data_IF_145253133289
#
_entry.id   IF_145253133289
#
_cell.length_a   1.000
_cell.length_b   1.000
_cell.length_c   1.000
_cell.angle_alpha   90.00
_cell.angle_beta   90.00
_cell.angle_gamma   90.00
#
_symmetry.space_group_name_H-M   'P 1'
#
loop_
_entity.id
_entity.type
_entity.pdbx_description
1 polymer ?
#
# COMPACT_ATOMS: atom_id res chain seq x y z
N UNK A 1 42.20 16.97 -21.32
CA UNK A 1 43.17 18.26 -22.27
C UNK A 1 42.79 18.43 -23.71
N UNK A 2 41.80 19.52 -24.34
CA UNK A 2 41.57 20.80 -23.94
C UNK A 2 40.72 21.45 -25.11
N UNK A 3 40.21 22.79 -24.46
CA UNK A 3 39.35 22.77 -23.19
C UNK A 3 38.02 23.85 -23.29
N UNK A 4 38.03 24.55 -23.42
CA UNK A 4 36.55 25.04 -23.26
C UNK A 4 36.27 26.33 -24.12
N UNK A 5 34.56 26.60 -24.27
CA UNK A 5 33.89 27.75 -24.32
C UNK A 5 34.28 29.02 -25.71
N UNK A 6 33.24 29.63 -26.05
CA UNK A 6 32.90 30.61 -25.73
C UNK A 6 31.35 30.66 -26.00
N UNK A 7 30.82 30.90 -24.89
CA UNK A 7 29.33 32.46 -25.31
C UNK A 7 29.18 33.49 -26.17
N UNK A 8 28.31 33.89 -26.66
CA UNK A 8 28.11 35.01 -26.74
C UNK A 8 26.37 35.98 -26.67
N UNK A 9 26.52 37.10 -26.14
CA UNK A 9 25.68 37.67 -25.85
C UNK A 9 24.40 38.39 -26.91
N UNK A 10 23.38 38.55 -26.18
CA UNK A 10 22.69 39.44 -27.26
C UNK A 10 21.65 40.45 -26.27
N UNK A 11 22.01 41.34 -25.94
CA UNK A 11 21.44 42.52 -25.01
C UNK A 11 21.13 43.35 -26.07
N UNK A 12 19.70 44.03 -26.40
CA UNK A 12 19.66 45.32 -25.92
C UNK A 12 18.26 45.81 -26.19
N UNK A 13 17.92 47.14 -24.98
CA UNK A 13 16.92 48.07 -24.95
C UNK A 13 15.82 48.34 -26.39
N UNK A 14 14.48 49.04 -25.93
CA UNK A 14 14.28 50.42 -25.84
C UNK A 14 13.04 50.53 -24.38
N UNK A 15 13.58 51.82 -24.44
CA UNK A 15 13.41 51.99 -23.45
C UNK A 15 12.31 53.62 -23.30
N UNK A 16 11.05 54.00 -22.30
CA UNK A 16 10.98 54.96 -21.27
C UNK A 16 10.14 56.36 -22.03
N UNK A 17 9.38 56.71 -21.68
CA UNK A 17 8.79 58.21 -20.83
C UNK A 17 7.04 57.52 -20.92
N UNK A 18 6.32 58.73 -20.41
CA UNK A 18 6.77 59.97 -19.59
C UNK A 18 5.59 60.27 -18.25
N UNK A 19 5.83 60.90 -17.48
CA UNK A 19 5.26 61.28 -15.94
C UNK A 19 4.40 62.54 -15.99
N UNK A 20 3.60 62.01 -15.22
CA UNK A 20 2.77 62.98 -14.83
C UNK A 20 1.35 64.11 -14.76
N UNK A 21 0.48 63.86 -14.26
CA UNK A 21 -0.67 65.00 -13.26
C UNK A 21 -1.13 64.48 -12.35
N UNK A 22 -1.68 65.34 -11.55
CA UNK A 22 -2.18 65.34 -9.98
C UNK A 22 -3.80 65.64 -9.83
N UNK A 23 -4.48 65.12 -9.25
CA UNK A 23 -5.53 66.14 -9.00
C UNK A 23 -7.67 65.31 -8.64
N UNK A 24 -7.32 65.20 -7.50
CA UNK A 24 -8.52 65.29 -6.62
C UNK A 24 -9.51 64.94 -7.14
N UNK A 25 -10.48 63.34 -6.21
CA UNK A 25 -10.98 63.32 -5.51
C UNK A 25 -12.52 63.64 -5.42
N UNK A 26 -13.72 63.20 -4.73
CA UNK A 26 -13.79 61.72 -3.53
C UNK A 26 -14.56 60.86 -3.92
N UNK A 27 -14.89 59.94 -3.01
CA UNK A 27 -15.81 58.77 -3.07
C UNK A 27 -15.47 57.42 -3.73
N UNK A 28 -15.75 56.55 -3.15
CA UNK A 28 -16.64 55.69 -1.93
C UNK A 28 -16.43 54.48 -1.31
N UNK A 29 -16.73 54.59 0.23
CA UNK A 29 -16.88 53.02 1.55
C UNK A 29 -16.13 51.87 0.25
N UNK A 30 -14.55 51.90 1.30
CA UNK A 30 -14.65 49.97 1.28
C UNK A 30 -15.53 48.98 1.88
N UNK A 31 -15.76 47.85 1.02
CA UNK A 31 -16.59 46.99 1.06
C UNK A 31 -16.27 45.62 0.59
N UNK A 32 -15.46 44.70 0.64
CA UNK A 32 -15.25 43.80 -0.56
C UNK A 32 -16.66 42.54 -0.19
N UNK A 33 -17.26 42.27 -0.97
CA UNK A 33 -18.47 41.14 -1.23
C UNK A 33 -17.73 40.09 -0.94
N UNK A 34 -17.79 39.17 0.18
CA UNK A 34 -18.00 37.96 0.39
C UNK A 34 -19.00 37.20 -0.39
N UNK A 35 -19.07 36.45 -1.60
CA UNK A 35 -20.23 35.72 -2.13
C UNK A 35 -19.49 34.36 -1.93
N UNK A 36 -20.27 33.51 -1.68
CA UNK A 36 -20.68 31.90 -1.81
C UNK A 36 -19.79 31.18 -2.20
N UNK A 37 -19.00 30.23 -1.47
CA UNK A 37 -18.02 29.19 -2.20
C UNK A 37 -19.15 28.40 -1.71
N UNK A 38 -19.37 27.25 -3.00
CA UNK A 38 -20.45 26.56 -2.96
C UNK A 38 -19.40 25.46 -2.62
N UNK A 39 -20.20 24.21 -1.40
CA UNK A 39 -19.94 22.94 -0.80
C UNK A 39 -19.36 22.04 -1.47
N UNK A 40 -18.63 21.49 -1.96
CA UNK A 40 -18.61 20.06 -2.51
C UNK A 40 -19.09 18.84 -1.90
N UNK A 41 -20.28 18.10 -2.24
CA UNK A 41 -20.16 17.14 -1.29
C UNK A 41 -19.80 16.33 -1.45
N UNK A 42 -19.47 15.32 -0.31
CA UNK A 42 -18.98 13.72 -0.48
C UNK A 42 -17.50 13.61 -0.03
N UNK A 43 -17.19 13.01 0.38
CA UNK A 43 -15.97 12.28 0.16
C UNK A 43 -15.95 11.28 1.24
N UNK A 44 -15.92 10.14 0.40
CA UNK A 44 -16.09 8.93 1.26
C UNK A 44 -14.92 8.01 0.33
N UNK A 45 -13.98 7.99 1.42
CA UNK A 45 -13.14 7.43 1.40
C UNK A 45 -12.04 6.38 2.18
N UNK A 46 -11.70 5.58 2.03
CA UNK A 46 -10.84 5.44 3.60
C UNK A 46 -10.60 6.30 4.53
N UNK A 47 -10.85 7.80 4.02
CA UNK A 47 -11.40 9.15 5.33
C UNK A 47 -12.67 8.62 6.05
N UNK A 48 -13.48 7.57 5.37
CA UNK A 48 -14.86 7.37 6.39
C UNK A 48 -14.24 6.20 7.28
N UNK A 49 -13.65 5.53 6.75
CA UNK A 49 -12.25 4.86 8.04
C UNK A 49 -11.86 5.86 8.82
N UNK A 50 -10.85 6.88 8.46
CA UNK A 50 -10.43 7.74 8.46
C UNK A 50 -9.77 8.32 10.15
N UNK A 51 -10.12 7.37 11.08
CA UNK A 51 -8.86 7.13 11.60
C UNK A 51 -8.78 8.25 12.53
N UNK A 52 -8.20 9.91 11.88
CA UNK A 52 -7.77 11.39 12.78
C UNK A 52 -7.27 11.33 11.14
N UNK A 53 -6.85 13.27 11.84
CA UNK A 53 -5.55 14.21 10.61
C UNK A 53 -4.87 12.92 10.09
N UNK A 54 -4.10 12.64 8.88
CA UNK A 54 -2.87 12.61 8.88
C UNK A 54 -1.88 12.78 9.25
N UNK A 55 -0.67 12.59 9.49
CA UNK A 55 0.41 12.99 9.85
C UNK A 55 1.21 12.95 8.47
N UNK A 56 1.55 13.95 7.97
CA UNK A 56 2.74 13.96 6.72
C UNK A 56 4.45 14.22 7.41
N UNK A 57 5.14 13.66 6.81
CA UNK A 57 6.18 13.44 7.09
C UNK A 57 7.13 13.66 5.50
N UNK A 58 7.27 14.95 5.33
CA UNK A 58 7.94 15.65 4.11
C UNK A 58 9.23 15.81 4.71
N UNK A 59 10.32 15.61 3.70
CA UNK A 59 11.64 15.53 3.23
C UNK A 59 12.21 16.48 2.30
N UNK A 60 11.87 17.50 2.29
CA UNK A 60 12.06 18.52 1.10
C UNK A 60 14.00 18.90 0.92
N UNK A 61 14.05 18.45 -0.28
CA UNK A 61 15.83 18.46 -0.61
C UNK A 61 15.98 18.48 -2.09
N UNK A 62 15.11 19.60 -2.70
CA UNK A 62 15.25 21.02 -3.96
C UNK A 62 14.73 19.31 -5.37
N UNK A 63 14.85 18.31 -5.19
CA UNK A 63 14.74 17.80 -6.24
C UNK A 63 13.85 16.49 -6.61
N UNK A 64 13.30 16.82 -7.66
CA UNK A 64 11.83 16.28 -8.83
C UNK A 64 11.18 15.18 -8.12
N UNK A 65 9.81 15.25 -7.80
CA UNK A 65 9.15 14.01 -7.60
C UNK A 65 9.11 12.77 -7.99
N UNK A 66 9.20 11.72 -7.84
CA UNK A 66 9.17 10.48 -8.73
C UNK A 66 8.10 9.85 -8.73
N UNK A 67 7.03 10.45 -8.52
CA UNK A 67 5.62 9.86 -8.38
C UNK A 67 4.62 11.03 -8.71
N UNK A 68 3.13 10.15 -9.08
CA UNK A 68 2.25 10.83 -9.88
C UNK A 68 1.20 11.83 -8.30
N UNK A 69 1.36 13.14 -8.95
CA UNK A 69 0.98 14.27 -8.13
C UNK A 69 -0.72 13.80 -7.46
N UNK A 70 -1.64 13.28 -8.31
CA UNK A 70 -2.67 12.64 -8.15
C UNK A 70 -2.45 11.59 -7.14
N UNK A 71 -1.31 10.57 -7.01
CA UNK A 71 -1.86 9.31 -5.68
C UNK A 71 -1.53 9.79 -4.75
N UNK A 72 -2.46 9.54 -3.66
CA UNK A 72 -2.07 9.34 -2.29
C UNK A 72 -1.68 8.57 -1.60
N UNK A 73 -0.66 8.58 -0.76
CA UNK A 73 -0.06 7.83 0.05
C UNK A 73 -0.55 7.40 1.64
N UNK A 74 -0.78 6.35 1.97
CA UNK A 74 -1.10 6.25 3.44
C UNK A 74 -0.30 4.81 3.46
N UNK A 75 0.33 4.90 5.03
CA UNK A 75 0.48 3.60 6.17
C UNK A 75 -0.17 3.24 7.14
N UNK A 76 -0.76 2.22 7.47
CA UNK A 76 -1.31 1.90 8.69
C UNK A 76 -0.37 1.12 9.57
N UNK A 77 -0.05 1.56 11.04
CA UNK A 77 0.15 0.50 11.86
C UNK A 77 -0.66 -1.06 12.50
N UNK A 78 -0.63 -1.80 12.08
CA UNK A 78 -1.74 -2.92 12.27
C UNK A 78 -0.64 -3.94 13.29
N UNK A 79 -1.16 -4.18 14.40
CA UNK A 79 -0.91 -5.24 15.06
C UNK A 79 -1.13 -6.72 13.94
N UNK A 80 -0.71 -7.73 14.05
CA UNK A 80 -0.39 -8.93 12.81
C UNK A 80 -2.16 -9.50 13.13
N UNK A 81 -2.69 -9.91 14.26
CA UNK A 81 -4.15 -10.35 14.70
C UNK A 81 -5.18 -9.74 14.01
N UNK A 82 -4.71 -8.41 13.63
CA UNK A 82 -6.03 -7.00 13.29
C UNK A 82 -5.80 -7.02 11.93
N UNK A 83 -4.56 -7.57 10.98
CA UNK A 83 -4.66 -6.84 9.78
C UNK A 83 -5.88 -7.57 8.50
N UNK A 84 -5.87 -8.67 8.99
CA UNK A 84 -7.03 -9.17 8.07
C UNK A 84 -8.62 -8.22 8.43
N UNK A 85 -8.71 -7.78 9.72
CA UNK A 85 -9.65 -7.57 10.14
C UNK A 85 -9.91 -5.64 10.02
N UNK A 86 -8.78 -5.21 9.82
CA UNK A 86 -8.73 -4.29 8.58
C UNK A 86 -9.01 -3.85 7.39
N UNK A 87 -8.14 -5.27 6.54
CA UNK A 87 -8.70 -5.46 4.90
C UNK A 87 -10.06 -5.47 5.01
N UNK A 88 -10.79 -6.29 5.67
CA UNK A 88 -11.98 -7.00 5.38
C UNK A 88 -13.09 -5.97 5.86
N UNK A 89 -12.86 -4.68 7.12
CA UNK A 89 -13.74 -3.51 7.23
C UNK A 89 -13.18 -2.76 5.91
N UNK A 90 -12.14 -2.58 5.29
CA UNK A 90 -12.11 -1.60 4.14
C UNK A 90 -12.98 -2.29 2.90
N UNK A 91 -12.24 -3.09 2.51
CA UNK A 91 -13.47 -4.12 1.46
C UNK A 91 -14.76 -3.90 1.39
N UNK A 92 -15.18 -4.07 2.62
CA UNK A 92 -16.91 -4.07 2.84
C UNK A 92 -17.04 -2.44 2.56
N UNK A 93 -16.57 -1.72 2.59
CA UNK A 93 -16.86 -0.23 2.41
C UNK A 93 -16.84 0.14 1.05
N UNK A 94 -15.63 -0.46 0.02
CA UNK A 94 -15.50 -0.21 -1.17
C UNK A 94 -15.71 -1.02 -1.93
N UNK A 95 -16.77 -1.83 -1.80
CA UNK A 95 -17.21 -2.76 -2.67
C UNK A 95 -17.52 -1.98 -4.33
N UNK A 96 -17.94 -0.43 -4.37
CA UNK A 96 -17.82 -0.15 -5.48
C UNK A 96 -16.74 0.64 -6.11
N UNK A 97 -15.68 0.62 -5.36
CA UNK A 97 -14.47 0.71 -6.00
C UNK A 97 -13.48 -0.33 -7.12
N UNK A 98 -12.41 -0.23 -7.80
CA UNK A 98 -12.04 -0.74 -8.60
C UNK A 98 -10.37 -1.34 -7.38
N UNK A 99 -10.31 -2.22 -6.75
CA UNK A 99 -9.32 -2.57 -5.65
C UNK A 99 -8.08 -3.62 -6.08
N UNK A 100 -7.06 -3.46 -5.96
CA UNK A 100 -6.10 -4.05 -5.58
C UNK A 100 -5.53 -4.48 -4.26
N UNK A 101 -5.21 -5.76 -3.67
CA UNK A 101 -4.41 -6.29 -2.78
C UNK A 101 -3.21 -6.56 -2.62
N UNK A 102 -2.23 -6.51 -2.51
CA UNK A 102 -0.80 -7.57 -2.94
C UNK A 102 -0.34 -8.48 -1.52
N UNK A 103 -0.11 -9.28 -1.90
CA UNK A 103 0.09 -10.45 -0.77
C UNK A 103 1.49 -11.10 -0.93
N UNK A 104 2.54 -11.15 -0.37
CA UNK A 104 4.21 -12.06 -0.52
C UNK A 104 3.94 -13.21 -0.86
N UNK A 105 2.48 -14.18 -0.99
CA UNK A 105 2.56 -15.21 -1.26
C UNK A 105 1.54 -16.25 -1.83
N UNK A 106 1.39 -16.44 -2.96
CA UNK A 106 0.20 -17.44 -3.49
C UNK A 106 -0.42 -18.25 -2.71
N UNK A 107 -0.14 -18.58 -2.05
CA UNK A 107 -1.02 -19.69 -1.07
C UNK A 107 -1.94 -18.56 0.17
N UNK A 108 -1.29 -17.08 0.28
CA UNK A 108 -2.11 -16.39 1.10
C UNK A 108 -3.10 -15.89 -0.03
N UNK A 109 -2.82 -15.24 -1.29
CA UNK A 109 -3.39 -14.89 -2.08
C UNK A 109 -4.89 -16.19 -2.34
N UNK A 110 -4.72 -17.30 -2.49
CA UNK A 110 -5.66 -18.82 -2.23
C UNK A 110 -6.50 -18.25 -1.48
N UNK A 111 -5.69 -18.22 0.33
CA UNK A 111 -6.55 -18.74 0.96
C UNK A 111 -7.38 -17.44 1.63
N UNK A 112 -6.85 -16.42 1.32
CA UNK A 112 -7.86 -14.88 1.53
C UNK A 112 -8.77 -14.81 0.52
N UNK A 113 -8.24 -15.03 -0.67
CA UNK A 113 -9.58 -15.38 -1.56
C UNK A 113 -10.87 -16.21 -1.60
N UNK A 114 -10.51 -17.84 -1.09
CA UNK A 114 -11.66 -18.75 -0.66
C UNK A 114 -12.14 -17.80 0.58
N UNK A 115 -11.41 -17.51 1.67
CA UNK A 115 -12.00 -16.82 2.74
C UNK A 115 -13.14 -15.91 2.51
N UNK A 116 -12.87 -14.56 1.97
CA UNK A 116 -13.48 -13.42 1.07
C UNK A 116 -14.75 -14.27 0.69
N UNK A 117 -14.64 -14.87 0.10
CA UNK A 117 -16.44 -15.36 -0.75
C UNK A 117 -17.27 -16.46 0.24
N UNK A 118 -16.42 -17.02 1.13
CA UNK A 118 -17.05 -17.71 2.31
C UNK A 118 -17.70 -16.77 3.23
N UNK A 119 -17.42 -15.41 3.31
CA UNK A 119 -18.32 -14.25 3.58
C UNK A 119 -18.65 -13.35 2.74
N UNK A 120 -19.11 -13.37 1.66
CA UNK A 120 -20.16 -13.38 0.22
C UNK A 120 -19.11 -11.40 0.19
N UNK A 121 -17.60 -11.78 -0.02
CA UNK A 121 -17.26 -10.77 -0.83
C UNK A 121 -16.67 -11.37 -1.81
N UNK A 122 -17.12 -10.42 -3.12
CA UNK A 122 -16.78 -11.64 -4.54
C UNK A 122 -15.58 -10.60 -4.39
N UNK A 123 -14.38 -11.49 -5.25
CA UNK A 123 -13.14 -11.06 -5.46
C UNK A 123 -12.12 -12.29 -6.67
N UNK A 124 -11.83 -11.52 -7.54
CA UNK A 124 -11.08 -12.18 -8.67
C UNK A 124 -9.39 -12.48 -7.41
N UNK A 125 -8.59 -13.47 -7.87
CA UNK A 125 -7.09 -13.60 -7.64
C UNK A 125 -6.52 -14.22 -8.81
N UNK A 126 -5.43 -13.57 -8.84
CA UNK A 126 -4.39 -14.13 -10.04
C UNK A 126 -2.94 -14.37 -9.09
N UNK A 127 -2.55 -15.93 -9.15
CA UNK A 127 -1.19 -16.08 -8.55
C UNK A 127 -0.62 -16.96 -8.86
N UNK A 128 0.97 -17.26 -8.93
CA UNK A 128 1.83 -18.15 -10.24
C UNK A 128 1.36 -19.29 -9.81
N UNK A 129 0.38 -19.99 -9.08
CA UNK A 129 -0.23 -21.16 -9.09
C UNK A 129 -0.79 -21.57 -9.72
N UNK A 130 -2.00 -20.84 -10.15
CA UNK A 130 -2.91 -21.27 -11.48
C UNK A 130 -2.06 -21.02 -12.74
N UNK A 131 -3.14 -21.97 -13.23
CA UNK A 131 -2.52 -21.71 -15.01
C UNK A 131 -2.62 -20.57 -15.74
N UNK A 132 -2.02 -20.48 -16.90
CA UNK A 132 -1.83 -19.16 -17.46
C UNK A 132 -3.32 -19.22 -18.17
N UNK A 133 -3.92 -19.77 -18.89
CA UNK A 133 -4.92 -19.04 -19.02
C UNK A 133 -6.13 -18.51 -18.29
N UNK A 134 -6.29 -19.35 -17.50
CA UNK A 134 -6.59 -18.95 -15.71
C UNK A 134 -6.47 -17.66 -15.47
N UNK A 135 -5.66 -17.53 -15.57
CA UNK A 135 -4.95 -15.70 -15.12
C UNK A 135 -5.22 -14.97 -16.28
N UNK A 136 -5.18 -15.44 -17.26
CA UNK A 136 -5.34 -14.37 -18.37
C UNK A 136 -6.93 -14.02 -18.69
N UNK A 137 -8.19 -15.34 -18.16
CA UNK A 137 -9.17 -15.04 -18.18
C UNK A 137 -9.50 -14.44 -16.96
N UNK A 138 -9.21 -14.08 -16.11
CA UNK A 138 -9.57 -13.42 -14.79
C UNK A 138 -8.92 -12.19 -14.63
N UNK A 139 -7.39 -12.06 -15.22
CA UNK A 139 -7.16 -10.70 -15.59
C UNK A 139 -8.34 -9.87 -16.51
N UNK A 140 -8.84 -10.52 -17.59
CA UNK A 140 -9.46 -9.59 -18.49
C UNK A 140 -10.75 -9.41 -18.05
N UNK A 141 -11.22 -10.01 -17.14
CA UNK A 141 -12.50 -9.84 -16.53
C UNK A 141 -12.42 -8.87 -15.56
N UNK A 142 -11.26 -8.71 -14.59
CA UNK A 142 -10.94 -7.68 -13.71
C UNK A 142 -10.90 -6.30 -14.49
N UNK A 143 -10.41 -6.40 -15.90
CA UNK A 143 -10.15 -5.34 -16.75
C UNK A 143 -11.34 -4.83 -17.09
N UNK A 144 -12.01 -5.54 -16.96
CA UNK A 144 -13.47 -4.99 -18.33
C UNK A 144 -14.59 -4.76 -16.92
N UNK A 145 -14.67 -5.20 -15.87
CA UNK A 145 -15.32 -4.99 -14.52
C UNK A 145 -15.35 -3.57 -14.15
N UNK A 146 -16.33 -2.66 -14.45
CA UNK A 146 -16.15 -1.28 -13.27
C UNK A 146 -15.94 -1.37 -11.98
N UNK A 147 -16.07 -2.34 -11.01
CA UNK A 147 -15.91 -2.63 -9.97
C UNK A 147 -15.48 -4.02 -9.66
N UNK A 148 -14.67 -3.62 -8.78
CA UNK A 148 -14.32 -5.00 -8.26
C UNK A 148 -12.62 -5.34 -7.09
N UNK A 149 -12.73 -6.65 -6.52
CA UNK A 149 -11.78 -6.57 -5.88
C UNK A 149 -10.44 -7.95 -6.46
N UNK A 150 -9.48 -7.47 -6.50
CA UNK A 150 -8.47 -7.78 -7.43
C UNK A 150 -7.29 -8.59 -6.27
N UNK A 151 -7.03 -9.79 -5.78
CA UNK A 151 -6.10 -10.24 -5.38
C UNK A 151 -4.43 -11.32 -5.67
N UNK A 152 -3.38 -10.67 -5.33
CA UNK A 152 -2.35 -10.76 -6.56
C UNK A 152 -0.58 -10.92 -5.38
N UNK A 153 -0.17 -11.44 -6.17
CA UNK A 153 1.23 -11.10 -5.73
C UNK A 153 1.81 -10.50 -7.19
N UNK A 154 2.82 -9.88 -6.74
CA UNK A 154 4.29 -9.07 -7.50
C UNK A 154 4.49 -9.79 -8.59
N UNK A 155 4.57 -11.44 -9.02
CA UNK A 155 5.51 -12.08 -9.53
C UNK A 155 3.91 -11.98 -10.85
N UNK A 156 2.62 -12.74 -10.47
CA UNK A 156 1.82 -12.49 -10.85
C UNK A 156 0.86 -11.15 -11.68
N UNK A 157 1.43 -10.24 -11.30
CA UNK A 157 0.59 -8.70 -11.45
C UNK A 157 2.17 -8.24 -12.41
N UNK A 158 3.48 -8.56 -12.39
CA UNK A 158 4.40 -8.10 -13.56
C UNK A 158 4.27 -8.80 -14.69
N UNK A 159 3.78 -7.80 -15.52
CA UNK A 159 3.82 -7.77 -17.16
C UNK A 159 2.24 -7.99 -17.16
N UNK A 160 1.56 -7.47 -16.35
CA UNK A 160 -0.18 -7.52 -16.86
C UNK A 160 0.05 -5.92 -16.82
N UNK A 161 -0.74 -5.15 -17.75
CA UNK A 161 -1.36 -3.62 -17.85
C UNK A 161 -2.23 -3.52 -17.01
N UNK A 162 -2.52 -3.54 -15.83
CA UNK A 162 -3.74 -3.93 -15.08
C UNK A 162 -4.30 -2.17 -15.00
N UNK A 163 -5.50 -1.65 -15.57
CA UNK A 163 -6.05 -0.66 -15.89
C UNK A 163 -6.13 0.55 -14.52
N UNK A 164 -6.76 1.78 -14.61
CA UNK A 164 -6.14 2.50 -13.20
C UNK A 164 -7.37 1.89 -12.68
N UNK A 165 -6.84 1.91 -11.49
CA UNK A 165 -7.38 1.68 -10.48
C UNK A 165 -8.03 2.15 -9.40
N UNK A 166 -8.63 2.51 -8.50
CA UNK A 166 -9.09 3.47 -7.13
C UNK A 166 -7.91 3.58 -5.99
N UNK A 167 -8.08 2.10 -5.65
CA UNK A 167 -7.29 1.87 -4.50
C UNK A 167 -6.34 1.06 -4.59
N UNK A 168 -4.78 0.70 -4.29
CA UNK A 168 -3.91 -0.19 -4.31
C UNK A 168 -4.15 -0.54 -2.28
N UNK A 169 -3.74 -1.41 -2.21
CA UNK A 169 -3.31 -2.28 -1.22
C UNK A 169 -2.44 -3.25 -0.91
N UNK A 170 -1.53 -2.75 0.02
CA UNK A 170 -0.14 -3.61 -0.02
C UNK A 170 -0.93 -4.09 1.47
N UNK A 171 -0.90 -5.33 1.28
CA UNK A 171 -1.91 -6.11 2.32
C UNK A 171 -0.30 -6.53 3.28
N UNK A 172 0.69 -7.04 2.34
CA UNK A 172 1.83 -7.17 2.71
C UNK A 172 2.82 -6.43 2.35
N UNK A 173 3.91 -5.51 3.35
CA UNK A 173 4.48 -5.38 2.51
C UNK A 173 5.48 -5.57 1.30
N UNK A 174 6.06 -4.63 0.57
CA UNK A 174 7.23 -5.36 -0.64
C UNK A 174 8.34 -5.70 -0.16
N UNK A 175 9.75 -6.31 -0.94
CA UNK A 175 10.51 -6.56 -0.72
C UNK A 175 11.73 -4.97 -0.45
N UNK A 176 11.59 -4.49 -1.95
CA UNK A 176 11.94 -2.56 -1.63
C UNK A 176 11.12 -1.56 -1.84
N UNK A 177 11.53 -0.71 -1.76
CA UNK A 177 10.76 0.52 -1.72
C UNK A 177 10.89 0.24 -3.35
N UNK A 178 11.30 0.23 -4.33
CA UNK A 178 11.10 0.41 -6.15
C UNK A 178 9.94 -0.42 -6.22
N UNK A 179 9.82 -1.31 -5.59
CA UNK A 179 8.90 -2.90 -5.81
C UNK A 179 7.56 -2.19 -5.04
N UNK A 180 7.58 -1.37 -3.88
CA UNK A 180 6.47 -0.28 -3.72
C UNK A 180 6.04 0.37 -4.52
N UNK A 181 6.98 1.39 -5.15
CA UNK A 181 6.67 2.14 -6.54
C UNK A 181 6.24 1.38 -7.73
N UNK A 182 6.52 0.52 -7.79
CA UNK A 182 6.03 -0.13 -9.44
C UNK A 182 4.15 -0.69 -8.48
N UNK A 183 3.92 -1.41 -7.71
CA UNK A 183 2.83 -1.75 -7.23
C UNK A 183 1.68 -0.02 -7.11
N UNK A 184 2.09 0.78 -6.91
CA UNK A 184 1.20 1.57 -6.98
C UNK A 184 1.21 2.79 -7.78
N UNK A 185 2.21 2.74 -9.15
CA UNK A 185 1.79 2.47 -10.44
C UNK A 185 1.02 2.39 -11.25
N UNK A 186 -0.02 1.07 -11.01
CA UNK A 186 -1.33 0.83 -11.11
C UNK A 186 -2.68 1.47 -11.10
N UNK A 187 -2.48 2.54 -10.16
CA UNK A 187 -3.44 3.79 -9.88
C UNK A 187 -2.93 4.73 -10.31
N UNK A 188 -3.73 6.19 -10.48
CA UNK A 188 -3.33 7.28 -10.49
C UNK A 188 -2.57 7.60 -12.05
N UNK A 189 -3.40 6.84 -12.88
CA UNK A 189 -2.76 6.80 -14.55
C UNK A 189 -3.16 8.09 -15.25
N UNK A 190 -2.53 8.82 -16.39
CA UNK A 190 -2.91 9.78 -17.35
C UNK A 190 -2.75 10.79 -16.20
N UNK A 191 -2.92 12.04 -17.62
CA UNK A 191 -3.36 13.24 -16.90
C UNK A 191 -4.17 13.50 -15.69
N UNK A 192 -3.83 14.37 -15.06
CA UNK A 192 -5.07 14.57 -14.09
C UNK A 192 -5.79 13.55 -13.03
N UNK A 193 -4.85 12.02 -13.47
CA UNK A 193 -5.50 10.73 -12.53
C UNK A 193 -5.24 10.80 -11.38
N UNK A 194 -6.33 10.13 -10.69
CA UNK A 194 -6.42 10.41 -9.34
C UNK A 194 -6.17 9.07 -8.95
N UNK A 195 -5.87 8.52 -7.50
CA UNK A 195 -5.84 7.25 -6.83
C UNK A 195 -5.10 7.19 -5.14
N UNK A 196 -5.29 6.28 -4.78
CA UNK A 196 -5.02 6.05 -3.53
C UNK A 196 -3.95 4.81 -3.27
N UNK A 197 -2.87 4.61 -2.42
CA UNK A 197 -2.41 3.16 -1.92
C UNK A 197 -2.13 3.25 -0.38
N UNK A 198 -2.31 2.68 -0.31
CA UNK A 198 -2.25 1.93 1.62
C UNK A 198 -1.82 0.69 1.75
N UNK A 199 -0.52 0.93 2.76
CA UNK A 199 0.32 0.11 3.00
C UNK A 199 -0.14 -0.57 4.92
N UNK A 200 -0.20 -1.91 4.63
CA UNK A 200 -0.03 -2.37 6.27
C UNK A 200 1.16 -2.67 6.59
N UNK A 201 1.65 -2.10 7.57
CA UNK A 201 2.59 -2.60 8.57
C UNK A 201 2.53 -2.79 9.93
N UNK A 202 3.02 -4.21 10.40
CA UNK A 202 3.25 -4.22 12.05
C UNK A 202 4.60 -3.82 12.73
N UNK A 203 3.73 -2.92 13.83
CA UNK A 203 5.33 -2.28 14.52
C UNK A 203 6.56 -2.67 14.19
N UNK A 204 7.26 -3.85 14.08
CA UNK A 204 8.45 -4.25 13.87
C UNK A 204 9.14 -3.68 12.59
N UNK A 205 8.02 -3.28 11.50
CA UNK A 205 8.17 -3.45 9.96
C UNK A 205 8.40 -1.55 9.92
N UNK A 206 7.94 -1.18 11.08
CA UNK A 206 7.65 1.00 11.07
C UNK A 206 9.08 1.34 10.10
N UNK A 207 10.21 0.60 10.47
CA UNK A 207 11.64 1.61 9.81
C UNK A 207 11.55 1.57 8.15
N UNK A 208 10.59 0.76 7.39
CA UNK A 208 10.34 0.71 6.24
C UNK A 208 9.70 2.04 5.54
N UNK A 209 9.01 2.91 6.54
CA UNK A 209 8.54 4.38 6.30
C UNK A 209 9.99 5.07 5.70
N UNK A 210 10.74 5.22 6.37
CA UNK A 210 12.31 5.78 6.26
C UNK A 210 12.66 5.49 4.90
N UNK A 211 12.71 4.29 4.48
CA UNK A 211 13.31 3.56 3.11
C UNK A 211 12.53 4.19 2.17
N UNK A 212 11.05 4.38 2.39
CA UNK A 212 9.60 5.25 1.41
C UNK A 212 10.23 6.64 1.43
N UNK A 213 10.45 7.13 2.30
CA UNK A 213 10.63 8.78 2.39
C UNK A 213 12.40 8.71 1.86
N UNK A 214 12.77 7.98 2.03
CA UNK A 214 14.06 8.31 1.22
C UNK A 214 14.26 7.83 0.00
N UNK A 215 13.25 6.97 -0.58
CA UNK A 215 12.77 7.54 -2.54
C UNK A 215 11.71 8.27 -2.59
N UNK A 216 11.78 9.40 -1.88
CA UNK A 216 10.60 10.54 -1.61
C UNK A 216 9.37 10.54 -2.14
N UNK A 217 8.65 9.37 -1.29
CA UNK A 217 7.64 8.92 -1.65
C UNK A 217 6.88 9.43 -0.03
N UNK A 218 6.28 10.23 0.11
CA UNK A 218 5.85 11.53 1.15
C UNK A 218 4.28 10.37 1.40
N UNK A 219 4.76 9.30 2.28
CA UNK A 219 3.80 8.72 3.28
C UNK A 219 2.81 9.48 4.44
N UNK A 220 1.89 9.12 4.34
CA UNK A 220 0.92 9.76 5.56
C UNK A 220 0.42 8.56 6.69
N UNK A 221 0.35 8.85 7.91
CA UNK A 221 -0.44 7.53 8.99
C UNK A 221 -1.28 7.98 8.85
N UNK A 222 -2.27 6.79 8.70
CA UNK A 222 -3.37 6.47 9.16
C UNK A 222 -3.48 5.86 10.38
N UNK A 223 -3.78 6.31 11.63
CA UNK A 223 -4.23 5.59 13.00
C UNK A 223 -5.49 4.52 12.55
N UNK A 224 -5.81 3.45 13.67
CA UNK A 224 -6.95 2.84 13.63
C UNK A 224 -8.20 3.23 14.47
N UNK A 225 -9.34 3.26 13.98
CA UNK A 225 -10.37 3.69 14.99
C UNK A 225 -11.34 2.15 14.90
N UNK A 226 -10.94 1.36 16.02
CA UNK A 226 -11.65 0.81 16.61
C UNK A 226 -13.29 0.20 16.34
N UNK A 227 -13.52 1.44 16.51
CA UNK A 227 -15.04 1.76 16.46
C UNK A 227 -15.61 1.47 14.95
N UNK A 228 -14.92 1.73 14.30
CA UNK A 228 -15.23 1.44 12.86
C UNK A 228 -14.62 -0.03 11.75
N UNK A 229 -14.03 -1.05 13.17
CA UNK A 229 -13.58 -2.72 12.19
C UNK A 229 -15.09 -3.57 12.58
N UNK A 230 -14.93 -4.32 11.67
CA UNK A 230 -16.30 -5.11 11.86
C UNK A 230 -15.52 -6.01 12.67
N UNK A 231 -16.31 -6.47 14.28
CA UNK A 231 -16.61 -7.62 14.75
C UNK A 231 -16.72 -8.89 14.25
N UNK A 232 -15.57 -9.39 13.53
CA UNK A 232 -15.99 -10.46 12.79
C UNK A 232 -15.00 -11.86 13.11
N UNK A 233 -13.62 -11.47 13.94
CA UNK A 233 -12.77 -12.24 14.31
C UNK A 233 -13.08 -13.88 14.76
N UNK A 234 -13.75 -14.03 15.50
CA UNK A 234 -14.44 -15.03 16.34
C UNK A 234 -15.48 -15.98 15.25
N UNK A 235 -16.27 -15.18 14.43
CA UNK A 235 -16.59 -15.45 13.55
C UNK A 235 -15.90 -16.32 12.09
N UNK A 236 -15.04 -16.08 11.81
CA UNK A 236 -14.05 -16.20 10.96
C UNK A 236 -12.78 -17.34 11.42
N UNK A 237 -12.88 -16.78 12.86
CA UNK A 237 -11.92 -18.08 13.46
C UNK A 237 -13.14 -19.56 13.34
N UNK A 238 -14.24 -19.22 13.88
CA UNK A 238 -14.89 -20.63 13.81
C UNK A 238 -15.34 -21.18 12.58
N UNK A 239 -15.54 -20.15 11.55
CA UNK A 239 -15.59 -20.77 10.24
C UNK A 239 -14.38 -21.35 9.37
N UNK A 240 -13.19 -20.61 9.64
CA UNK A 240 -12.12 -21.49 9.33
C UNK A 240 -11.27 -23.29 10.13
N UNK A 241 -11.75 -22.91 11.17
CA UNK A 241 -12.05 -24.35 12.04
C UNK A 241 -12.88 -25.29 12.00
N UNK A 242 -14.02 -24.97 11.61
CA UNK A 242 -15.37 -25.98 11.11
C UNK A 242 -15.10 -25.95 9.74
N UNK A 243 -14.34 -25.59 8.48
CA UNK A 243 -13.68 -26.16 7.01
C UNK A 243 -12.95 -26.85 7.09
N UNK A 244 -13.26 -28.07 6.97
CA UNK A 244 -11.34 -28.88 6.75
C UNK A 244 -10.54 -28.01 5.91
N UNK A 245 -11.11 -27.52 4.25
CA UNK A 245 -10.25 -27.16 3.29
C UNK A 245 -9.82 -25.91 3.59
N UNK A 246 -10.58 -25.24 4.48
CA UNK A 246 -10.40 -23.38 4.60
C UNK A 246 -9.17 -23.81 5.53
N UNK A 247 -9.39 -24.95 6.79
CA UNK A 247 -8.53 -24.80 7.94
C UNK A 247 -6.86 -25.03 6.83
N UNK A 248 -6.75 -26.16 5.76
CA UNK A 248 -5.39 -26.70 5.07
C UNK A 248 -5.23 -25.70 4.86
N UNK A 249 -6.28 -24.64 3.27
CA UNK A 249 -5.67 -23.47 3.13
C UNK A 249 -5.32 -22.60 3.75
N UNK A 250 -5.41 -21.83 5.37
CA UNK A 250 -5.15 -21.46 6.00
C UNK A 250 -3.27 -21.69 6.40
N UNK A 251 -3.53 -23.36 6.79
CA UNK A 251 -2.08 -23.53 7.27
C UNK A 251 -0.95 -23.55 6.51
N UNK A 252 -1.38 -23.72 5.13
CA UNK A 252 -0.71 -23.61 3.96
C UNK A 252 -0.11 -22.24 3.89
N UNK A 253 -0.68 -21.45 4.02
CA UNK A 253 -0.97 -19.60 3.88
C UNK A 253 -0.18 -19.09 5.00
N UNK A 254 -0.25 -19.78 6.15
CA UNK A 254 0.54 -18.77 7.27
C UNK A 254 1.88 -19.95 7.11
N UNK A 255 1.96 -21.24 6.43
CA UNK A 255 3.44 -21.41 6.78
C UNK A 255 3.97 -20.67 5.17
N UNK A 256 3.42 -20.22 3.75
CA UNK A 256 4.13 -19.77 3.58
C UNK A 256 4.51 -18.10 3.60
N UNK A 257 3.43 -17.68 4.16
CA UNK A 257 3.56 -15.97 4.64
C UNK A 257 4.88 -15.79 5.59
N UNK A 258 5.03 -17.32 6.40
CA UNK A 258 6.33 -17.21 7.01
C UNK A 258 7.77 -17.10 6.39
N UNK A 259 7.45 -18.06 5.18
CA UNK A 259 8.55 -18.53 4.52
C UNK A 259 8.82 -17.19 3.51
N UNK A 260 8.05 -16.92 2.92
CA UNK A 260 7.81 -15.35 2.01
C UNK A 260 9.10 -14.20 2.97
N UNK A 261 8.53 -14.54 4.32
CA UNK A 261 8.95 -13.26 5.16
C UNK A 261 10.68 -13.23 5.24
N UNK A 262 10.81 -14.55 5.47
CA UNK A 262 12.21 -15.13 5.89
C UNK A 262 12.82 -14.96 4.43
N UNK A 263 12.59 -15.02 3.61
CA UNK A 263 12.90 -14.35 2.11
C UNK A 263 13.73 -13.21 1.53
N UNK A 264 13.08 -12.65 2.60
CA UNK A 264 12.91 -10.38 2.56
C UNK A 264 14.30 -10.03 2.51
N UNK A 265 14.88 -8.96 1.48
CA UNK A 265 16.31 -9.15 1.86
C UNK A 265 16.32 -8.00 2.91
N UNK A 266 15.93 -7.15 3.07
CA UNK A 266 15.74 -6.21 4.10
C UNK A 266 15.48 -6.93 6.05
N UNK A 267 16.99 -7.69 6.09
CA UNK A 267 16.71 -8.47 7.46
C UNK A 267 17.40 -7.83 8.65
N UNK A 268 17.42 -6.56 8.41
CA UNK A 268 17.55 -5.43 9.58
C UNK A 268 15.56 -4.69 10.04
N UNK A 269 15.13 -5.00 8.91
CA UNK A 269 13.42 -4.66 8.92
C UNK A 269 12.55 -6.23 9.58
N UNK A 270 12.45 -7.08 7.98
CA UNK A 270 11.93 -8.14 7.92
C UNK A 270 12.61 -9.33 8.40
N UNK A 271 12.35 -9.06 9.43
CA UNK A 271 13.34 -10.24 10.48
C UNK A 271 12.62 -11.42 11.17
N UNK A 272 12.06 -12.82 10.48
CA UNK A 272 10.65 -13.21 10.83
C UNK A 272 11.06 -14.18 12.47
N UNK A 273 12.20 -13.97 12.91
CA UNK A 273 12.94 -14.12 14.30
C UNK A 273 12.22 -12.95 15.25
N UNK A 274 11.43 -11.27 14.83
CA UNK A 274 11.11 -11.18 15.79
C UNK A 274 9.22 -11.19 15.84
N UNK A 275 8.70 -11.71 14.82
CA UNK A 275 7.15 -12.08 14.79
C UNK A 275 6.90 -12.21 16.13
N UNK A 276 5.92 -12.16 16.33
CA UNK A 276 4.70 -12.89 17.25
C UNK A 276 4.15 -13.64 16.24
N UNK A 277 4.38 -15.08 16.23
CA UNK A 277 4.24 -16.01 15.34
C UNK A 277 2.81 -16.56 16.18
N UNK A 278 2.06 -15.76 17.05
CA UNK A 278 1.22 -16.18 17.46
C UNK A 278 -0.22 -15.41 17.22
N UNK A 279 0.21 -14.02 17.09
CA UNK A 279 -0.65 -13.47 16.38
C UNK A 279 -0.69 -12.89 14.67
N UNK A 280 0.45 -13.63 14.20
CA UNK A 280 0.19 -14.16 12.73
C UNK A 280 -0.57 -15.07 12.50
N UNK A 281 -0.38 -15.93 13.34
CA UNK A 281 -1.55 -17.13 13.43
C UNK A 281 -2.92 -16.66 13.08
N UNK A 282 -3.25 -15.85 14.40
CA UNK A 282 -4.38 -15.45 14.50
C UNK A 282 -5.15 -14.70 12.84
N UNK A 283 -3.91 -14.08 12.54
CA UNK A 283 -4.14 -13.20 11.07
C UNK A 283 -4.97 -14.19 9.55
N UNK A 284 -4.38 -15.15 9.92
CA UNK A 284 -4.80 -16.65 9.80
C UNK A 284 -5.81 -17.12 10.22
N UNK A 285 -6.76 -16.43 10.88
CA UNK A 285 -7.76 -17.20 11.67
C UNK A 285 -7.56 -18.62 12.31
N UNK A 286 -6.14 -18.42 12.95
CA UNK A 286 -6.26 -19.68 14.01
C UNK A 286 -6.84 -19.04 15.31
N UNK A 287 -7.68 -20.34 15.93
CA UNK A 287 -7.65 -19.72 17.36
C UNK A 287 -6.31 -20.05 18.35
N UNK A 288 -5.67 -20.67 17.93
CA UNK A 288 -4.66 -21.56 18.52
C UNK A 288 -3.20 -21.74 17.52
N UNK A 289 -1.93 -21.04 18.42
CA UNK A 289 -0.76 -21.06 17.40
C UNK A 289 -0.23 -22.61 16.82
N UNK A 290 -0.37 -22.78 15.60
CA UNK A 290 -0.11 -24.27 14.96
C UNK A 290 1.15 -24.55 15.22
N UNK A 291 1.92 -25.10 15.57
CA UNK A 291 3.59 -25.62 15.94
C UNK A 291 4.00 -25.49 13.78
N UNK A 292 4.36 -24.66 13.94
CA UNK A 292 5.15 -24.57 12.43
C UNK A 292 6.81 -24.85 12.65
N UNK A 293 7.42 -26.11 12.51
CA UNK A 293 9.02 -26.21 12.81
C UNK A 293 9.19 -25.37 11.16
N UNK A 294 9.17 -23.96 11.73
CA UNK A 294 9.93 -23.30 10.67
C UNK A 294 11.69 -23.81 10.73
N UNK A 295 12.33 -24.49 10.16
CA UNK A 295 13.40 -24.91 9.97
C UNK A 295 14.14 -24.13 8.80
N UNK A 296 14.59 -22.68 9.15
CA UNK A 296 14.62 -22.02 8.99
C UNK A 296 16.34 -21.39 8.91
N UNK A 297 16.83 -22.05 7.70
CA UNK A 297 18.35 -22.26 7.60
C UNK A 297 18.97 -20.55 7.23
N UNK A 298 17.90 -19.74 7.69
CA UNK A 298 18.93 -18.11 7.79
C UNK A 298 20.15 -18.00 7.66
N UNK A 299 21.17 -17.09 7.44
CA UNK A 299 22.21 -16.92 6.60
C UNK A 299 23.09 -16.57 8.04
N UNK A 300 21.95 -16.14 8.78
CA UNK A 300 22.12 -15.41 10.34
C UNK A 300 22.03 -16.99 11.22
N UNK A 301 21.18 -17.98 10.89
CA UNK A 301 21.65 -18.95 11.65
C UNK A 301 23.21 -19.80 11.38
N UNK A 302 23.64 -19.61 10.05
CA UNK A 302 24.85 -20.26 9.43
C UNK A 302 25.93 -19.52 10.17
N UNK A 303 26.00 -18.17 10.24
CA UNK A 303 26.82 -16.96 11.06
C UNK A 303 26.86 -17.51 12.20
N UNK A 304 25.95 -17.49 12.92
CA UNK A 304 25.57 -17.82 14.58
C UNK A 304 26.27 -18.90 14.77
N UNK A 305 26.14 -20.41 14.14
CA UNK A 305 26.81 -21.56 14.08
C UNK A 305 28.61 -21.19 13.53
N UNK A 306 28.75 -20.97 12.38
CA UNK A 306 30.27 -20.56 12.24
C UNK A 306 31.43 -19.82 13.80
N UNK A 307 30.67 -18.57 14.39
CA UNK A 307 30.76 -18.17 15.07
C UNK A 307 31.21 -19.05 16.62
N UNK A 308 29.94 -19.85 16.48
CA UNK A 308 30.07 -21.10 17.96
C UNK A 308 31.64 -22.04 17.74
N UNK A 309 32.10 -22.40 16.48
CA UNK A 309 32.43 -23.20 16.13
C UNK A 309 34.21 -22.99 15.57
N UNK A 310 34.27 -21.28 15.86
CA UNK A 310 35.76 -20.88 15.53
C UNK A 310 36.27 -20.08 16.96
N UNK A 311 36.01 -20.67 18.02
CA UNK A 311 36.62 -20.21 19.46
C UNK A 311 36.86 -21.02 19.84
N UNK A 312 37.65 -22.39 19.13
CA UNK A 312 37.87 -24.04 20.32
C UNK A 312 39.60 -24.01 19.55
#
# INVERSE_FOLDING_TARGET
MTDAIPYASFEDETKKKRKRKRGKTPSESTGAKESELQNPKEVIDLASLSLREPIFIDVDDGRTKAINAGLQHGYCIVPSEKRFILLYSFLMKNQSKKVVVFYSSCKSVKFYSDLLRCVNVDCFDIHGGQKQQQRTTTFLDFCTAEKGILLCTDVAARGLDIPAVDVIVQFDPPDDPKEYIHRVGRTARGEGGKGKAFIFLIPEEMQFIHYLTAEKVPVAEQQIRKNRLKNVQSKLEKMVEGNYYLHQSAREAYKSYLLAYNSHSMKDIFNVHRLDLRAVAASFCFCSPHKVNLNLSSSASKLRKKMRMGGS
#
